data_IF_855964052390
#
_entry.id   IF_855964052390
#
_cell.length_a   1.000
_cell.length_b   1.000
_cell.length_c   1.000
_cell.angle_alpha   90.00
_cell.angle_beta   90.00
_cell.angle_gamma   90.00
#
_symmetry.space_group_name_H-M   'P 1'
#
loop_
_entity.id
_entity.type
_entity.pdbx_description
1 polymer ?
#
# COMPACT_ATOMS: atom_id res chain seq x y z
N UNK A 1 44.02 -10.13 -33.54
CA UNK A 1 43.98 -10.05 -32.37
C UNK A 1 42.54 -9.52 -32.10
N UNK A 2 41.87 -9.82 -31.44
CA UNK A 2 40.20 -9.26 -31.48
C UNK A 2 40.12 -8.81 -30.37
N UNK A 3 39.94 -7.43 -30.46
CA UNK A 3 39.45 -6.59 -29.40
C UNK A 3 38.33 -6.78 -28.47
N UNK A 4 39.05 -6.50 -27.64
CA UNK A 4 38.43 -7.18 -26.22
C UNK A 4 37.10 -6.57 -26.10
N UNK A 5 35.83 -7.54 -25.60
CA UNK A 5 34.32 -7.43 -25.50
C UNK A 5 34.49 -6.07 -24.18
N UNK A 6 33.98 -5.30 -24.35
CA UNK A 6 33.39 -3.77 -23.46
C UNK A 6 32.34 -5.12 -22.40
N UNK A 7 33.21 -4.97 -20.97
CA UNK A 7 32.49 -5.24 -19.91
C UNK A 7 31.73 -4.51 -19.13
N UNK A 8 31.01 -4.99 -18.61
CA UNK A 8 30.07 -4.19 -17.66
C UNK A 8 30.81 -2.89 -16.62
N UNK A 9 32.12 -3.97 -16.12
CA UNK A 9 32.68 -2.63 -15.76
C UNK A 9 33.65 -1.30 -16.33
N UNK A 10 33.91 -1.79 -17.62
CA UNK A 10 34.20 -0.60 -18.24
C UNK A 10 32.81 0.66 -18.19
N UNK A 11 31.94 -0.13 -18.56
CA UNK A 11 30.74 1.11 -19.09
C UNK A 11 30.88 2.29 -18.34
N UNK A 12 30.38 3.50 -19.01
CA UNK A 12 30.49 4.51 -18.62
C UNK A 12 29.04 4.90 -17.64
N UNK A 13 29.16 5.59 -16.33
CA UNK A 13 28.59 5.37 -15.43
C UNK A 13 26.96 6.11 -16.04
N UNK A 14 26.77 6.53 -16.93
CA UNK A 14 25.27 7.12 -17.47
C UNK A 14 25.04 6.01 -18.49
N UNK A 15 25.40 5.02 -19.16
CA UNK A 15 24.99 3.44 -19.66
C UNK A 15 24.41 2.84 -18.65
N UNK A 16 25.21 2.39 -17.27
CA UNK A 16 24.84 1.93 -16.37
C UNK A 16 23.79 2.24 -16.07
N UNK A 17 23.50 3.50 -15.35
CA UNK A 17 21.94 4.41 -15.01
C UNK A 17 21.26 4.27 -16.00
N UNK A 18 21.23 3.70 -17.45
CA UNK A 18 20.29 3.81 -18.52
C UNK A 18 19.71 2.09 -18.55
N UNK A 19 20.69 1.32 -18.18
CA UNK A 19 20.30 0.07 -18.33
C UNK A 19 19.82 -0.16 -17.33
N UNK A 20 20.00 0.22 -16.00
CA UNK A 20 19.53 -0.03 -14.62
C UNK A 20 18.59 0.46 -14.36
N UNK A 21 17.78 1.61 -15.13
CA UNK A 21 16.68 1.77 -15.37
C UNK A 21 15.54 1.26 -16.07
N UNK A 22 16.30 0.75 -16.50
CA UNK A 22 15.39 -0.49 -17.66
C UNK A 22 14.98 -2.18 -17.19
N UNK A 23 15.94 -1.95 -15.90
CA UNK A 23 15.54 -3.72 -14.96
C UNK A 23 14.65 -3.24 -14.70
N UNK A 24 13.88 -4.65 -14.21
CA UNK A 24 13.07 -4.85 -13.08
C UNK A 24 13.21 -5.24 -11.96
N UNK A 25 12.01 -5.02 -11.00
CA UNK A 25 12.66 -5.87 -9.64
C UNK A 25 13.57 -6.67 -9.55
N UNK A 26 13.27 -7.99 -9.54
CA UNK A 26 14.55 -8.90 -9.49
C UNK A 26 15.96 -8.21 -10.32
N UNK A 27 15.74 -7.97 -10.87
CA UNK A 27 17.13 -7.69 -12.05
C UNK A 27 17.77 -6.49 -11.45
N UNK A 28 17.43 -5.33 -10.76
CA UNK A 28 17.57 -4.23 -10.04
C UNK A 28 18.28 -5.01 -8.86
N UNK A 29 17.64 -5.63 -8.20
CA UNK A 29 17.76 -6.51 -6.44
C UNK A 29 19.00 -6.84 -7.13
N UNK A 30 19.07 -7.83 -7.77
CA UNK A 30 20.49 -8.89 -8.29
C UNK A 30 21.74 -7.88 -8.31
N UNK A 31 21.42 -7.06 -9.28
CA UNK A 31 22.70 -5.81 -9.56
C UNK A 31 22.93 -4.42 -8.56
N UNK A 32 21.89 -5.01 -7.62
CA UNK A 32 22.26 -3.99 -6.25
C UNK A 32 23.31 -4.58 -5.00
N UNK A 33 23.11 -5.84 -5.13
CA UNK A 33 24.24 -7.00 -4.51
C UNK A 33 25.43 -7.20 -5.03
N UNK A 34 25.44 -6.88 -6.91
CA UNK A 34 27.17 -7.27 -7.15
C UNK A 34 28.28 -6.73 -6.40
N UNK A 35 28.12 -5.19 -6.62
CA UNK A 35 29.31 -4.68 -5.87
C UNK A 35 28.69 -3.23 -5.42
N UNK A 36 30.11 -2.43 -4.87
CA UNK A 36 29.42 -1.13 -4.07
C UNK A 36 28.98 0.04 -5.16
N UNK A 37 29.43 -0.04 -5.98
CA UNK A 37 29.41 0.71 -7.34
C UNK A 37 28.09 0.43 -8.03
N UNK A 38 27.69 -0.61 -8.15
CA UNK A 38 26.39 -1.24 -9.30
C UNK A 38 25.27 -0.82 -7.98
N UNK A 39 25.32 -0.94 -6.70
CA UNK A 39 24.48 -0.32 -5.28
C UNK A 39 24.38 1.24 -5.59
N UNK A 40 25.00 1.66 -5.81
CA UNK A 40 25.30 3.30 -6.00
C UNK A 40 24.58 3.97 -7.41
N UNK A 41 24.60 3.08 -8.61
CA UNK A 41 23.88 3.18 -9.40
C UNK A 41 22.10 2.92 -9.71
N UNK A 42 22.45 1.58 -8.67
CA UNK A 42 20.86 1.48 -8.72
C UNK A 42 20.19 1.72 -7.80
N UNK A 43 20.75 2.18 -6.63
CA UNK A 43 20.02 3.23 -5.60
C UNK A 43 19.95 4.79 -6.24
N UNK A 44 20.94 5.37 -7.10
CA UNK A 44 20.64 6.98 -7.89
C UNK A 44 19.57 7.26 -8.75
N UNK A 45 18.48 6.21 -8.96
CA UNK A 45 18.18 6.33 -10.22
C UNK A 45 16.30 6.04 -9.74
N UNK A 46 14.98 6.70 -9.98
CA UNK A 46 14.03 6.45 -9.05
C UNK A 46 13.85 5.56 -9.89
N UNK A 47 12.62 4.60 -8.46
CA UNK A 47 11.93 3.31 -8.98
C UNK A 47 9.96 3.77 -9.05
N UNK A 48 9.74 3.70 -9.95
CA UNK A 48 8.52 3.71 -10.33
C UNK A 48 7.77 2.60 -9.85
N UNK A 49 6.69 2.30 -8.69
CA UNK A 49 6.33 0.75 -8.76
C UNK A 49 4.95 1.19 -8.87
N UNK A 50 4.00 0.85 -9.59
CA UNK A 50 2.45 0.73 -9.59
C UNK A 50 2.08 0.00 -8.28
N UNK A 51 2.30 -1.48 -7.82
CA UNK A 51 1.62 -1.77 -6.74
C UNK A 51 2.79 -2.80 -6.05
N UNK A 52 2.69 -2.92 -4.73
CA UNK A 52 3.26 -3.54 -3.88
C UNK A 52 2.54 -4.52 -2.87
N UNK A 53 2.38 -5.68 -3.38
CA UNK A 53 1.59 -6.31 -2.42
C UNK A 53 2.12 -7.58 -1.56
N UNK A 54 2.00 -7.47 -0.10
CA UNK A 54 3.08 -8.38 1.35
C UNK A 54 1.72 -8.87 1.84
N UNK A 55 1.45 -10.01 1.30
CA UNK A 55 0.09 -11.02 2.37
C UNK A 55 1.10 -12.23 2.16
N UNK A 56 0.31 -12.90 3.55
CA UNK A 56 0.51 -14.12 4.24
C UNK A 56 -0.14 -15.38 3.50
N UNK A 57 0.77 -16.52 3.08
CA UNK A 57 0.00 -17.77 2.24
C UNK A 57 -0.04 -18.41 3.10
N UNK A 58 0.85 -18.93 4.10
CA UNK A 58 1.10 -20.15 5.48
C UNK A 58 1.55 -19.71 6.08
N UNK A 59 1.92 -20.58 7.24
CA UNK A 59 2.24 -20.15 9.19
C UNK A 59 3.65 -19.23 9.30
N UNK A 60 4.70 -19.52 7.70
CA UNK A 60 6.22 -18.91 8.08
C UNK A 60 6.44 -18.30 7.24
N UNK A 61 5.73 -18.25 5.60
CA UNK A 61 5.78 -17.79 4.56
C UNK A 61 5.10 -16.39 4.03
N UNK A 62 5.35 -15.94 3.30
CA UNK A 62 4.85 -14.57 2.44
C UNK A 62 4.63 -14.33 1.13
N UNK A 63 3.87 -13.84 0.25
CA UNK A 63 3.97 -13.45 -1.12
C UNK A 63 4.16 -11.84 -1.41
N UNK A 64 5.75 -11.50 -1.28
CA UNK A 64 5.83 -10.49 -2.38
C UNK A 64 5.80 -10.41 -3.13
N UNK A 65 4.88 -9.30 -4.07
CA UNK A 65 4.73 -9.39 -5.19
C UNK A 65 4.92 -7.56 -5.75
N UNK A 66 5.63 -7.07 -6.57
CA UNK A 66 6.54 -5.91 -7.17
C UNK A 66 5.64 -5.73 -8.55
N UNK A 67 4.77 -4.37 -8.72
CA UNK A 67 4.08 -4.60 -9.60
C UNK A 67 4.95 -3.47 -10.41
N UNK A 68 5.64 -3.12 -11.47
CA UNK A 68 5.82 -1.95 -12.04
C UNK A 68 5.52 -1.98 -13.80
N UNK A 69 5.16 -0.94 -14.32
CA UNK A 69 5.22 -0.78 -15.99
C UNK A 69 5.51 -1.82 -16.91
N UNK A 70 6.70 -2.23 -15.95
CA UNK A 70 7.49 -3.13 -17.23
C UNK A 70 6.94 -4.31 -17.09
N UNK A 71 7.42 -4.95 -15.50
CA UNK A 71 7.15 -6.28 -14.96
C UNK A 71 6.08 -6.16 -14.04
N UNK A 72 5.64 -8.11 -13.63
CA UNK A 72 5.46 -8.54 -12.42
C UNK A 72 6.64 -9.08 -12.04
N UNK A 73 6.87 -9.18 -10.54
CA UNK A 73 7.35 -9.72 -10.12
C UNK A 73 7.31 -10.20 -8.61
N UNK A 74 6.59 -11.97 -8.54
CA UNK A 74 5.57 -12.53 -7.08
C UNK A 74 6.92 -13.43 -7.03
N UNK A 75 7.34 -13.22 -5.46
CA UNK A 75 7.79 -14.21 -4.81
C UNK A 75 7.39 -14.56 -3.43
N UNK A 76 7.51 -15.97 -3.42
CA UNK A 76 7.25 -16.61 -2.29
C UNK A 76 8.46 -16.62 -1.50
N UNK A 77 8.60 -16.10 -0.12
CA UNK A 77 9.47 -16.66 0.67
C UNK A 77 9.08 -16.52 2.76
N UNK A 78 10.20 -17.08 2.83
CA UNK A 78 10.17 -17.05 4.53
C UNK A 78 9.98 -15.77 4.50
N UNK A 79 9.13 -15.04 5.60
CA UNK A 79 8.38 -14.47 6.54
C UNK A 79 9.01 -13.05 6.60
N UNK A 80 9.89 -13.48 7.13
CA UNK A 80 11.33 -12.69 7.66
C UNK A 80 12.18 -11.94 6.79
N UNK A 81 12.39 -12.53 5.29
CA UNK A 81 12.80 -12.34 4.24
C UNK A 81 12.06 -11.36 3.21
N UNK A 82 10.97 -11.78 2.97
CA UNK A 82 9.39 -10.62 2.84
C UNK A 82 9.45 -9.42 3.29
N UNK A 83 9.55 -9.38 4.11
CA UNK A 83 9.55 -8.21 5.55
C UNK A 83 10.56 -7.18 5.02
N UNK A 84 11.97 -7.57 5.50
CA UNK A 84 13.12 -7.40 5.33
C UNK A 84 13.67 -6.30 3.70
N UNK A 85 13.17 -6.90 2.37
CA UNK A 85 12.68 -6.91 1.44
C UNK A 85 11.84 -5.78 0.95
N UNK A 86 10.48 -5.87 1.86
CA UNK A 86 9.21 -4.76 1.47
C UNK A 86 10.23 -3.64 2.33
N UNK A 87 10.72 -3.66 3.19
CA UNK A 87 11.44 -2.19 3.83
C UNK A 87 12.72 -1.92 2.95
N UNK A 88 13.36 -2.57 2.69
CA UNK A 88 14.06 -2.10 1.52
C UNK A 88 13.53 -1.21 0.25
N UNK A 89 12.42 -1.74 -0.04
CA UNK A 89 11.73 -1.13 -1.22
C UNK A 89 10.94 0.66 -0.39
N UNK A 90 10.66 0.57 0.51
CA UNK A 90 10.18 1.84 1.19
C UNK A 90 11.21 2.46 1.99
N UNK A 91 12.55 1.89 2.55
CA UNK A 91 14.11 2.66 2.49
C UNK A 91 14.70 3.68 1.49
N UNK A 92 13.98 3.21 0.24
CA UNK A 92 14.93 3.94 -0.78
C UNK A 92 14.09 4.89 -1.28
N UNK A 93 14.61 6.46 -0.82
CA UNK A 93 13.65 8.03 -0.95
C UNK A 93 13.13 8.12 -2.57
N UNK A 94 13.93 7.50 -3.00
CA UNK A 94 13.38 7.34 -5.16
C UNK A 94 12.79 6.78 -5.18
N UNK A 95 11.92 5.53 -4.20
CA UNK A 95 10.69 4.58 -4.77
C UNK A 95 9.54 5.10 -4.90
N UNK A 96 8.61 5.76 -5.89
CA UNK A 96 7.48 5.75 -5.49
C UNK A 96 6.43 5.16 -6.37
N UNK A 97 5.82 4.52 -4.94
CA UNK A 97 4.81 3.34 -4.81
C UNK A 97 3.35 4.12 -5.45
N UNK A 98 2.98 3.84 -5.90
CA UNK A 98 1.14 3.92 -6.16
C UNK A 98 0.05 3.39 -4.92
N UNK A 99 0.52 2.26 -5.10
CA UNK A 99 -0.44 1.42 -3.75
C UNK A 99 0.20 0.94 -3.31
N UNK A 100 -0.01 0.26 -2.20
CA UNK A 100 0.75 -0.74 -1.15
C UNK A 100 -0.57 -1.76 -0.73
N UNK A 101 -0.54 -2.74 -0.65
CA UNK A 101 -1.47 -4.14 -0.54
C UNK A 101 -0.62 -4.97 0.77
N UNK A 102 -1.94 -4.42 1.39
CA UNK A 102 -1.65 -6.27 2.97
C UNK A 102 -2.24 -6.84 2.85
N UNK A 103 -2.05 -8.24 2.42
CA UNK A 103 -3.13 -9.21 2.50
C UNK A 103 -3.33 -9.91 3.73
N UNK A 104 -4.67 -10.30 4.10
CA UNK A 104 -5.19 -10.85 5.32
C UNK A 104 -5.73 -12.20 5.06
N UNK A 105 -4.90 -13.00 4.19
CA UNK A 105 -5.57 -14.35 3.85
C UNK A 105 -5.11 -15.53 4.66
N UNK A 106 -4.29 -15.22 5.84
CA UNK A 106 -4.66 -16.13 6.75
C UNK A 106 -4.50 -15.36 8.38
N UNK A 107 -5.83 -15.52 9.10
CA UNK A 107 -5.47 -14.62 10.23
C UNK A 107 -4.79 -15.24 11.50
N UNK A 108 -3.95 -16.40 11.42
CA UNK A 108 -3.33 -16.47 12.44
C UNK A 108 -1.95 -16.37 12.11
N UNK A 109 -1.72 -15.00 10.67
CA UNK A 109 -0.38 -15.07 10.62
C UNK A 109 0.24 -13.91 11.65
N UNK A 110 0.93 -14.01 12.44
CA UNK A 110 2.11 -13.32 13.69
C UNK A 110 2.69 -12.30 12.95
N UNK A 111 2.40 -11.74 11.81
CA UNK A 111 3.58 -11.01 10.84
C UNK A 111 3.40 -9.80 10.81
N UNK A 112 2.54 -9.26 10.57
CA UNK A 112 2.05 -7.72 10.86
C UNK A 112 2.62 -7.22 12.14
N UNK A 113 2.41 -7.79 13.27
CA UNK A 113 3.47 -7.02 14.67
C UNK A 113 4.92 -6.78 14.37
N UNK A 114 5.97 -7.97 13.92
CA UNK A 114 6.66 -7.76 13.84
C UNK A 114 6.94 -6.79 12.53
N UNK A 115 6.35 -6.69 11.65
CA UNK A 115 6.46 -5.35 10.03
C UNK A 115 6.46 -4.35 11.21
N UNK A 116 5.40 -3.72 11.79
CA UNK A 116 4.94 -2.82 12.43
C UNK A 116 6.03 -2.48 13.26
N UNK A 117 6.71 -3.40 13.98
CA UNK A 117 7.95 -2.73 15.13
C UNK A 117 9.43 -2.43 14.17
N UNK A 118 9.71 -3.28 13.37
CA UNK A 118 10.87 -3.08 12.46
C UNK A 118 10.12 -1.84 11.45
N UNK A 119 9.07 -1.24 11.20
CA UNK A 119 8.49 0.04 10.56
C UNK A 119 8.32 1.43 11.72
N UNK A 120 8.44 1.16 12.67
CA UNK A 120 8.43 2.51 13.79
C UNK A 120 8.25 3.72 13.29
N UNK A 121 9.70 3.64 12.76
CA UNK A 121 10.53 5.10 12.42
C UNK A 121 10.62 5.61 10.79
N UNK A 122 9.77 4.37 10.12
CA UNK A 122 9.75 4.39 8.97
C UNK A 122 8.31 4.99 8.00
N UNK A 123 7.92 5.88 6.82
CA UNK A 123 6.61 6.26 6.34
C UNK A 123 6.61 5.67 5.05
N UNK A 124 5.84 4.68 5.09
CA UNK A 124 5.36 4.41 3.61
C UNK A 124 4.56 5.53 2.56
N UNK A 125 5.42 5.62 1.70
CA UNK A 125 4.84 6.74 0.83
C UNK A 125 4.52 6.04 -0.27
N UNK A 126 2.98 5.80 -0.28
CA UNK A 126 1.76 5.36 -1.50
C UNK A 126 0.81 5.92 -1.32
N UNK A 127 0.13 6.52 -2.45
CA UNK A 127 -0.62 7.25 -2.44
C UNK A 127 -1.92 6.41 -1.90
N UNK A 128 -2.13 5.08 -2.09
CA UNK A 128 -3.00 4.08 -1.87
C UNK A 128 -2.65 2.99 -0.87
N UNK A 129 -3.36 2.66 0.12
CA UNK A 129 -3.40 1.74 0.95
C UNK A 129 -4.96 0.82 0.50
N UNK A 130 -4.41 -0.35 0.55
CA UNK A 130 -5.30 -1.88 0.70
C UNK A 130 -5.15 -2.07 1.77
N UNK A 131 -6.01 -3.03 2.56
CA UNK A 131 -6.18 -3.93 3.27
C UNK A 131 -6.79 -4.78 2.19
N UNK A 132 -6.29 -5.94 2.26
CA UNK A 132 -7.32 -7.07 1.04
C UNK A 132 -7.32 -8.32 1.73
N UNK A 133 -8.38 -8.90 2.07
CA UNK A 133 -8.63 -10.22 2.15
C UNK A 133 -10.35 -10.82 2.53
N UNK A 134 -10.37 -11.85 3.22
CA UNK A 134 -11.65 -12.21 3.72
C UNK A 134 -11.35 -11.85 5.07
N UNK A 135 -12.40 -10.82 5.57
CA UNK A 135 -12.04 -10.97 7.52
C UNK A 135 -13.40 -12.32 7.07
N UNK A 136 -12.49 -13.31 8.73
CA UNK A 136 -14.02 -13.69 9.56
C UNK A 136 -14.59 -12.86 10.40
N UNK A 137 -15.54 -12.94 10.74
CA UNK A 137 -16.52 -11.85 11.29
C UNK A 137 -15.83 -11.34 12.82
N UNK A 138 -14.91 -11.85 13.15
CA UNK A 138 -14.83 -11.88 14.41
C UNK A 138 -13.43 -11.06 15.02
N UNK A 139 -12.21 -11.12 13.95
CA UNK A 139 -10.90 -10.44 13.79
C UNK A 139 -10.46 -9.65 13.09
N UNK A 140 -10.97 -8.38 13.30
CA UNK A 140 -10.11 -7.56 12.45
C UNK A 140 -9.78 -6.64 14.00
N UNK A 141 -8.73 -7.05 14.04
CA UNK A 141 -7.84 -6.54 15.11
C UNK A 141 -6.98 -5.53 15.08
N UNK A 142 -6.87 -4.45 16.17
CA UNK A 142 -6.10 -3.13 16.25
C UNK A 142 -4.53 -2.99 15.25
N UNK A 143 -3.97 -4.28 15.31
CA UNK A 143 -3.05 -4.28 14.34
C UNK A 143 -2.83 -3.91 13.08
N UNK A 144 -4.57 -4.27 12.67
CA UNK A 144 -4.34 -3.30 10.88
C UNK A 144 -4.59 -1.99 10.81
N UNK A 145 -5.28 -1.54 11.83
CA UNK A 145 -4.79 -0.01 12.12
C UNK A 145 -3.93 0.73 12.30
N UNK A 146 -2.81 -0.19 12.94
CA UNK A 146 -1.57 -0.05 13.09
C UNK A 146 -0.24 -0.27 11.53
N UNK A 147 -1.18 -0.98 11.14
CA UNK A 147 -0.57 -1.14 9.73
C UNK A 147 -0.77 0.00 8.85
N UNK A 148 -1.96 0.98 8.55
CA UNK A 148 -2.51 2.26 8.05
C UNK A 148 -1.49 3.20 8.76
N UNK A 149 -1.08 3.27 10.14
CA UNK A 149 -0.28 4.26 10.63
C UNK A 149 1.18 4.41 10.23
N UNK A 150 1.34 3.87 9.22
CA UNK A 150 2.69 3.67 8.44
C UNK A 150 2.61 4.24 7.25
N UNK A 151 1.43 4.36 6.64
CA UNK A 151 1.51 5.37 5.53
C UNK A 151 2.04 6.94 6.02
N UNK A 152 2.51 7.38 5.37
CA UNK A 152 2.70 8.98 5.27
C UNK A 152 1.10 9.47 4.84
N UNK A 153 0.97 10.57 5.61
CA UNK A 153 -0.27 11.55 5.66
C UNK A 153 -0.52 12.23 4.21
N UNK A 154 1.31 12.84 3.74
CA UNK A 154 1.39 14.08 2.98
C UNK A 154 0.97 13.32 1.44
N UNK A 155 1.13 11.79 1.42
CA UNK A 155 1.24 11.09 0.01
C UNK A 155 -0.44 10.25 0.10
N UNK A 156 -0.71 9.75 1.10
CA UNK A 156 -1.96 8.92 1.24
C UNK A 156 -2.98 9.77 0.71
N UNK A 157 -3.77 9.07 -0.29
CA UNK A 157 -4.48 9.24 -1.15
C UNK A 157 -5.99 9.01 -0.79
N UNK A 158 -5.84 7.30 -0.86
CA UNK A 158 -6.74 6.55 -0.88
C UNK A 158 -6.77 5.44 0.25
N UNK A 159 -7.83 4.85 1.14
CA UNK A 159 -7.71 3.92 1.54
C UNK A 159 -9.12 2.79 1.77
N UNK A 160 -8.39 1.87 0.97
CA UNK A 160 -9.31 0.48 0.76
C UNK A 160 -9.09 -0.74 1.53
N UNK A 161 -10.38 -0.63 2.34
CA UNK A 161 -10.53 -1.85 3.14
C UNK A 161 -11.95 -2.93 2.25
N UNK A 162 -11.02 -3.84 2.27
CA UNK A 162 -12.21 -5.07 1.61
C UNK A 162 -12.68 -6.10 2.46
N UNK A 163 -12.07 -6.35 3.85
CA UNK A 163 -12.76 -6.97 4.27
C UNK A 163 -14.10 -6.29 5.16
N UNK A 164 -15.32 -7.30 5.48
CA UNK A 164 -16.48 -6.44 6.33
C UNK A 164 -16.10 -5.89 7.57
N UNK A 165 -16.11 -4.53 7.83
CA UNK A 165 -15.80 -4.03 9.34
C UNK A 165 -17.00 -3.91 10.36
N UNK A 166 -16.60 -3.76 11.61
CA UNK A 166 -17.58 -3.62 12.26
C UNK A 166 -17.52 -1.80 12.81
N UNK A 167 -18.73 -1.79 13.67
CA UNK A 167 -18.67 -0.06 14.39
C UNK A 167 -17.44 0.06 14.89
N UNK A 168 -16.86 -0.89 15.83
CA UNK A 168 -15.87 -1.05 16.71
C UNK A 168 -13.91 -0.32 15.98
N UNK A 169 -13.73 -1.26 14.59
CA UNK A 169 -13.25 -1.43 13.63
C UNK A 169 -13.20 0.45 12.68
N UNK A 170 -14.76 0.61 12.55
CA UNK A 170 -14.83 1.52 11.76
C UNK A 170 -14.25 3.37 12.87
N UNK A 171 -14.82 3.16 13.54
CA UNK A 171 -15.02 4.29 14.72
C UNK A 171 -13.30 4.68 15.38
N UNK A 172 -12.99 3.32 15.52
CA UNK A 172 -10.70 3.39 15.69
C UNK A 172 -10.62 3.92 14.31
N UNK A 173 -10.79 3.57 12.74
CA UNK A 173 -10.49 3.95 11.80
C UNK A 173 -10.66 5.50 11.63
N UNK A 174 -11.47 6.03 11.61
CA UNK A 174 -11.91 7.65 11.28
C UNK A 174 -11.27 8.02 12.41
N UNK A 175 -10.93 8.01 13.16
CA UNK A 175 -9.73 8.41 14.33
C UNK A 175 -8.85 8.75 13.68
N UNK A 176 -7.88 8.22 13.25
CA UNK A 176 -6.86 8.14 12.32
C UNK A 176 -6.52 8.97 11.71
N UNK A 177 -5.20 9.57 11.90
CA UNK A 177 -4.84 10.99 10.83
C UNK A 177 -4.93 10.64 9.28
N UNK A 178 -4.50 9.35 8.93
CA UNK A 178 -4.56 8.99 7.84
C UNK A 178 -5.77 8.97 7.05
N UNK A 179 -6.56 8.62 8.07
CA UNK A 179 -8.57 9.05 7.08
C UNK A 179 -8.58 10.36 7.32
N UNK A 180 -8.35 11.15 8.57
CA UNK A 180 -8.69 12.40 7.86
C UNK A 180 -7.77 13.05 6.79
N UNK A 181 -6.46 12.50 6.85
CA UNK A 181 -5.60 13.77 5.73
C UNK A 181 -6.00 12.64 4.12
N UNK A 182 -6.93 11.51 4.10
CA UNK A 182 -7.24 10.71 2.73
C UNK A 182 -8.46 11.46 1.72
N UNK A 183 -8.52 11.43 0.65
CA UNK A 183 -9.74 11.89 -0.36
C UNK A 183 -10.75 10.96 -0.85
N UNK A 184 -10.62 9.63 -0.40
CA UNK A 184 -11.24 8.56 -0.60
C UNK A 184 -10.90 7.13 -0.35
N UNK A 185 -12.51 6.72 0.06
CA UNK A 185 -12.08 5.57 0.76
C UNK A 185 -12.15 4.40 -0.18
N UNK A 186 -12.72 3.10 -0.06
CA UNK A 186 -13.91 1.91 -0.63
C UNK A 186 -13.79 0.89 0.70
N UNK A 187 -14.95 0.67 1.25
CA UNK A 187 -15.11 0.31 2.92
C UNK A 187 -16.04 -0.97 2.48
N UNK A 188 -16.36 -2.11 3.02
CA UNK A 188 -17.45 -3.07 3.84
C UNK A 188 -17.95 -2.74 4.76
N UNK A 189 -19.09 -2.23 4.11
CA UNK A 189 -19.80 -1.57 6.07
C UNK A 189 -21.10 -2.17 6.11
N UNK A 190 -20.79 -3.84 5.37
CA UNK A 190 -22.16 -4.87 5.53
C UNK A 190 -22.43 -4.80 7.07
N UNK A 191 -21.65 -4.65 8.29
CA UNK A 191 -22.01 -5.13 9.57
C UNK A 191 -21.68 -3.67 10.62
N UNK A 192 -22.17 -2.56 10.06
CA UNK A 192 -21.71 -1.14 10.11
C UNK A 192 -23.48 -0.89 10.76
N UNK A 193 -23.73 -0.94 12.04
CA UNK A 193 -25.14 -0.40 12.15
C UNK A 193 -24.71 1.47 12.52
N UNK A 194 -24.23 1.76 13.39
CA UNK A 194 -23.97 3.03 13.59
C UNK A 194 -22.96 3.54 13.21
N UNK A 195 -22.67 4.25 11.90
CA UNK A 195 -21.93 5.08 10.92
C UNK A 195 -22.15 6.16 11.10
N UNK A 196 -20.69 6.80 11.87
CA UNK A 196 -21.24 8.07 11.77
C UNK A 196 -20.41 9.19 10.37
N UNK A 197 -21.72 9.54 9.50
CA UNK A 197 -21.70 9.94 8.70
C UNK A 197 -20.86 11.66 8.40
N UNK A 198 -20.68 12.16 9.15
CA UNK A 198 -19.76 13.43 9.19
C UNK A 198 -18.71 13.10 9.13
N UNK A 199 -17.94 12.18 9.63
CA UNK A 199 -16.85 11.41 9.50
C UNK A 199 -16.06 11.16 7.79
N UNK A 200 -17.28 11.27 6.86
CA UNK A 200 -17.06 11.00 5.18
C UNK A 200 -17.20 12.19 4.95
N UNK A 201 -17.62 12.93 5.11
CA UNK A 201 -17.94 14.84 4.23
C UNK A 201 -16.42 15.37 3.60
N UNK A 202 -15.50 15.14 4.29
CA UNK A 202 -14.56 15.39 3.77
C UNK A 202 -13.81 14.42 2.66
N UNK A 203 -14.21 13.17 2.47
CA UNK A 203 -13.63 12.66 1.13
C UNK A 203 -14.47 12.82 0.07
N UNK A 204 -13.94 13.03 -1.23
CA UNK A 204 -14.60 13.03 -2.48
C UNK A 204 -14.91 12.23 -3.09
N UNK A 205 -14.51 10.71 -2.90
CA UNK A 205 -14.27 9.54 -3.42
C UNK A 205 -14.90 8.41 -2.56
N UNK A 206 -16.00 8.01 -2.10
CA UNK A 206 -16.35 7.09 -1.67
C UNK A 206 -17.10 5.84 -2.45
N UNK A 207 -16.81 4.90 -1.88
CA UNK A 207 -17.27 3.57 -2.39
C UNK A 207 -17.35 2.42 -0.90
N UNK A 208 -19.17 2.50 -0.88
CA UNK A 208 -19.26 2.10 0.57
C UNK A 208 -20.11 0.46 -0.39
N UNK A 209 -19.47 -0.62 -0.10
CA UNK A 209 -20.17 -1.48 -0.43
C UNK A 209 -21.00 -2.25 0.89
N UNK A 210 -22.40 -2.74 1.02
CA UNK A 210 -22.89 -2.91 1.69
C UNK A 210 -23.91 -1.37 2.49
N UNK A 211 -24.06 -0.68 1.07
CA UNK A 211 -24.65 0.91 1.59
C UNK A 211 -26.31 0.76 1.81
N UNK A 212 -26.52 -0.71 1.24
CA UNK A 212 -27.94 -1.25 0.79
C UNK A 212 -28.39 -1.57 2.77
N UNK A 213 -27.13 -1.76 3.06
CA UNK A 213 -27.75 -2.53 4.75
C UNK A 213 -27.97 -1.59 5.80
N UNK A 214 -27.20 0.45 4.89
CA UNK A 214 -27.61 1.35 6.31
C UNK A 214 -28.64 1.43 6.43
N UNK A 215 -28.81 1.96 7.73
CA UNK A 215 -29.98 2.59 7.99
C UNK A 215 -30.24 3.88 6.85
N UNK A 216 -31.90 3.84 6.92
CA UNK A 216 -32.14 5.25 6.02
C UNK A 216 -32.05 6.59 6.24
N UNK A 217 -31.55 6.69 7.74
CA UNK A 217 -31.57 8.09 7.77
C UNK A 217 -30.10 8.13 7.24
N UNK A 218 -29.17 7.44 7.57
CA UNK A 218 -27.63 6.80 7.25
C UNK A 218 -27.46 7.44 5.35
N UNK A 219 -28.85 6.68 4.87
CA UNK A 219 -28.44 6.73 3.66
C UNK A 219 -28.99 8.23 2.82
N UNK A 220 -30.25 8.42 3.43
CA UNK A 220 -30.33 10.25 3.18
C UNK A 220 -29.30 10.99 3.40
N UNK A 221 -28.71 11.01 4.58
CA UNK A 221 -27.50 11.92 4.76
C UNK A 221 -26.57 11.74 3.40
N UNK A 222 -25.88 10.60 3.37
CA UNK A 222 -25.43 10.27 2.04
C UNK A 222 -25.56 11.49 0.90
N UNK A 223 -26.45 10.84 0.62
CA UNK A 223 -27.38 11.20 -0.79
C UNK A 223 -27.36 13.08 -0.50
N UNK A 224 -27.92 13.77 0.36
CA UNK A 224 -27.80 15.27 0.45
C UNK A 224 -26.70 15.45 0.78
N UNK A 225 -25.99 15.49 1.38
CA UNK A 225 -24.63 15.95 1.10
C UNK A 225 -23.69 15.37 -0.06
N UNK A 226 -23.88 14.66 -1.27
CA UNK A 226 -23.54 14.33 -2.48
C UNK A 226 -24.14 15.33 -3.13
N UNK A 227 -25.16 15.79 -3.33
CA UNK A 227 -26.37 16.64 -3.87
C UNK A 227 -25.69 18.05 -3.94
N UNK A 228 -25.45 18.55 -2.47
CA UNK A 228 -24.65 19.50 -2.10
C UNK A 228 -23.51 20.03 -2.54
N UNK A 229 -22.74 18.68 -2.69
CA UNK A 229 -20.77 19.15 -2.80
C UNK A 229 -21.07 19.18 -4.84
N UNK A 230 -22.34 18.49 -5.85
CA UNK A 230 -22.30 18.47 -6.89
C UNK A 230 -23.01 19.67 -7.19
N UNK A 231 -23.94 20.27 -6.60
CA UNK A 231 -24.12 22.22 -6.72
C UNK A 231 -23.30 23.12 -6.66
N UNK A 232 -22.71 23.01 -5.31
CA UNK A 232 -21.30 23.93 -5.30
C UNK A 232 -19.94 23.85 -6.66
N UNK A 233 -19.70 22.62 -7.12
CA UNK A 233 -18.90 22.66 -7.95
C UNK A 233 -19.79 23.14 -9.32
N UNK A 234 -21.38 23.30 -9.78
CA UNK A 234 -21.52 23.68 -10.63
C UNK A 234 -21.62 25.55 -10.69
N UNK A 235 -21.46 26.12 -9.66
CA UNK A 235 -21.51 27.01 -9.32
C UNK A 235 -20.68 28.01 -8.95
N UNK A 236 -19.49 27.45 -9.21
CA UNK A 236 -17.80 27.77 -9.14
C UNK A 236 -16.93 27.55 -10.51
#
# INVERSE_FOLDING_TARGET
>A
MEKPRPIWQDLPRHLKVYVAGKLGDKSRQSLRQCSKTDRDVVDSIPFSIHSVLLGSNKYLEATLAVITELNRSVRHLPYKTAIKDFINLIKNPKSKMNSVIFGMNNPRCASYPELISECKNLKIRANRFYLNGIAWPDKLEVDRIELLKLMDTKVLKYIGISPTLNDEFLRKLVETEQWKSARGVSLCTENCENVDLESFFHLREINLRGFQQLNEEAKIKIIEWRISETRFMEES
#
